data_IF_510043826466
#
_entry.id   IF_510043826466
#
_cell.length_a   1.000
_cell.length_b   1.000
_cell.length_c   1.000
_cell.angle_alpha   90.00
_cell.angle_beta   90.00
_cell.angle_gamma   90.00
#
_symmetry.space_group_name_H-M   'P 1'
#
loop_
_entity.id
_entity.type
_entity.pdbx_description
1 polymer ?
#
# COMPACT_ATOMS: atom_id res chain seq x y z
N UNK A 1 3.34 6.84 -19.20
CA UNK A 1 2.87 5.46 -18.91
C UNK A 1 3.10 5.60 -17.68
N UNK A 2 3.95 5.66 -17.01
CA UNK A 2 4.32 4.86 -15.33
C UNK A 2 3.41 5.22 -14.53
N UNK A 3 2.74 6.51 -14.02
CA UNK A 3 1.31 7.01 -13.46
C UNK A 3 0.21 5.91 -14.19
N UNK A 4 -0.01 5.91 -14.82
CA UNK A 4 -0.92 4.55 -15.40
C UNK A 4 -1.08 3.90 -15.36
N UNK A 5 0.04 3.21 -14.80
CA UNK A 5 0.38 1.46 -15.12
C UNK A 5 -0.14 1.77 -13.30
N UNK A 6 0.60 2.46 -12.45
CA UNK A 6 0.53 2.58 -10.67
C UNK A 6 -0.59 2.52 -10.46
N UNK A 7 -1.87 3.30 -11.37
CA UNK A 7 -3.07 3.60 -10.94
C UNK A 7 -3.72 2.66 -11.27
N UNK A 8 -3.61 1.56 -12.43
CA UNK A 8 -3.95 0.59 -12.50
C UNK A 8 -3.46 -0.24 -11.84
N UNK A 9 -2.85 -0.92 -11.13
CA UNK A 9 -2.47 -1.88 -10.17
C UNK A 9 -3.31 -1.39 -8.98
N UNK A 10 -3.44 -0.13 -8.23
CA UNK A 10 -3.99 0.03 -7.26
C UNK A 10 -5.79 -0.30 -7.70
N UNK A 11 -6.18 -0.11 -8.83
CA UNK A 11 -7.79 -0.25 -8.77
C UNK A 11 -8.08 -1.35 -9.30
N UNK A 12 -7.16 -2.58 -9.67
CA UNK A 12 -7.01 -3.70 -10.03
C UNK A 12 -7.38 -4.76 -8.55
N UNK A 13 -6.29 -3.91 -7.39
CA UNK A 13 -6.42 -4.32 -5.83
C UNK A 13 -7.85 -4.03 -5.25
N UNK A 14 -7.83 -3.27 -5.79
CA UNK A 14 -9.39 -2.39 -5.06
C UNK A 14 -10.71 -3.16 -5.58
N UNK A 15 -10.69 -3.76 -6.68
CA UNK A 15 -11.39 -4.60 -7.43
C UNK A 15 -11.42 -6.19 -6.41
N UNK A 16 -10.62 -6.39 -6.45
CA UNK A 16 -10.48 -7.78 -5.71
C UNK A 16 -10.52 -7.59 -4.31
N UNK A 17 -10.31 -6.42 -3.70
CA UNK A 17 -10.76 -6.27 -2.61
C UNK A 17 -12.25 -6.43 -2.23
N UNK A 18 -12.88 -5.42 -3.12
CA UNK A 18 -14.29 -5.33 -3.37
C UNK A 18 -14.82 -6.45 -3.47
N UNK A 19 -14.50 -7.83 -4.68
CA UNK A 19 -15.15 -8.98 -4.33
C UNK A 19 -14.85 -9.56 -3.51
N UNK A 20 -13.41 -10.02 -2.86
CA UNK A 20 -13.42 -10.84 -1.91
C UNK A 20 -14.21 -10.68 -0.29
N UNK A 21 -14.86 -9.09 0.01
CA UNK A 21 -15.38 -8.48 0.61
C UNK A 21 -17.02 -9.02 0.43
N UNK A 22 -17.18 -8.94 -1.19
CA UNK A 22 -18.89 -9.36 -1.51
C UNK A 22 -18.79 -10.63 -1.55
N UNK A 23 -18.44 -11.75 -1.60
CA UNK A 23 -18.49 -12.90 -2.29
C UNK A 23 -17.74 -13.60 -0.34
N UNK A 24 -16.64 -13.49 -0.02
CA UNK A 24 -15.93 -14.32 1.18
C UNK A 24 -16.72 -13.84 2.33
N UNK A 25 -16.54 -14.36 3.38
CA UNK A 25 -16.49 -14.51 4.99
C UNK A 25 -15.19 -13.93 5.30
N UNK A 26 -15.28 -12.41 5.75
CA UNK A 26 -14.31 -11.91 6.23
C UNK A 26 -13.92 -12.35 8.01
N UNK A 27 -14.84 -12.89 8.81
CA UNK A 27 -14.38 -13.71 10.02
C UNK A 27 -13.46 -14.67 9.90
N UNK A 28 -14.16 -15.84 8.71
CA UNK A 28 -13.54 -16.58 8.49
C UNK A 28 -11.88 -16.64 8.02
N UNK A 29 -11.78 -15.52 7.25
CA UNK A 29 -10.37 -15.42 6.49
C UNK A 29 -9.61 -14.74 7.47
N UNK A 30 -10.10 -13.39 8.35
CA UNK A 30 -9.19 -13.38 9.52
C UNK A 30 -8.71 -14.45 10.53
N UNK A 31 -9.83 -15.49 10.69
CA UNK A 31 -8.98 -16.24 11.87
C UNK A 31 -8.01 -17.25 10.84
N UNK A 32 -8.57 -17.35 9.97
CA UNK A 32 -7.21 -17.94 8.82
C UNK A 32 -6.30 -17.36 8.89
N UNK A 33 -6.18 -16.00 9.09
CA UNK A 33 -4.78 -15.45 9.06
C UNK A 33 -4.11 -15.73 10.06
N UNK A 34 -5.05 -15.02 11.49
CA UNK A 34 -4.47 -15.91 12.74
C UNK A 34 -3.87 -17.25 13.08
N UNK A 35 -4.74 -17.81 12.74
CA UNK A 35 -4.34 -19.28 13.27
C UNK A 35 -3.94 -20.16 12.44
N UNK A 36 -3.31 -19.93 11.26
CA UNK A 36 -2.53 -20.49 10.09
C UNK A 36 -0.89 -20.13 10.17
N UNK A 37 -0.23 -20.86 10.30
CA UNK A 37 1.39 -20.39 10.06
C UNK A 37 1.92 -19.60 8.62
N UNK A 38 1.22 -19.80 7.58
CA UNK A 38 1.17 -18.77 6.22
C UNK A 38 0.32 -17.89 6.75
N UNK A 39 -0.79 -17.85 7.24
CA UNK A 39 -1.53 -16.86 7.46
C UNK A 39 -0.58 -15.45 8.21
N UNK A 40 -0.24 -15.93 9.38
CA UNK A 40 0.84 -15.30 9.89
C UNK A 40 2.00 -14.76 8.76
N UNK A 41 2.29 -15.11 7.89
CA UNK A 41 3.75 -14.99 7.44
C UNK A 41 3.30 -14.08 6.55
N UNK A 42 1.74 -14.12 6.29
CA UNK A 42 1.29 -12.92 5.10
C UNK A 42 0.97 -12.06 6.12
N UNK A 43 0.01 -11.97 6.75
CA UNK A 43 0.22 -10.15 7.68
C UNK A 43 1.50 -9.75 8.00
N UNK A 44 2.94 -10.79 8.20
CA UNK A 44 3.95 -9.85 8.71
C UNK A 44 4.89 -9.22 7.24
N UNK A 45 4.36 -9.77 6.33
CA UNK A 45 5.14 -9.42 4.94
C UNK A 45 4.41 -8.12 4.63
N UNK A 46 3.31 -8.53 4.82
CA UNK A 46 2.08 -7.16 4.39
C UNK A 46 2.84 -5.86 5.46
N UNK A 47 2.35 -5.97 6.74
CA UNK A 47 2.87 -5.33 7.44
C UNK A 47 4.19 -4.44 7.56
N UNK A 48 5.23 -5.53 7.22
CA UNK A 48 6.57 -4.95 6.84
C UNK A 48 6.37 -4.40 5.77
N UNK A 49 6.01 -4.42 4.95
CA UNK A 49 5.94 -3.76 3.48
C UNK A 49 5.07 -2.25 3.42
N UNK A 50 3.99 -1.95 4.82
CA UNK A 50 3.71 -0.89 4.96
C UNK A 50 4.52 -0.03 5.39
N UNK A 51 5.44 -0.83 6.78
CA UNK A 51 6.46 0.05 7.42
C UNK A 51 7.86 0.08 6.52
N UNK A 52 7.88 -0.24 5.27
CA UNK A 52 9.24 0.22 4.45
C UNK A 52 8.41 1.34 3.65
N UNK A 53 7.22 1.13 3.28
CA UNK A 53 6.44 2.18 2.50
C UNK A 53 6.38 3.26 3.33
N UNK A 54 5.97 3.42 4.42
CA UNK A 54 5.97 4.17 5.85
C UNK A 54 7.19 5.16 5.43
N UNK A 55 8.36 4.63 5.74
CA UNK A 55 9.72 4.65 5.76
C UNK A 55 10.11 5.80 4.24
N UNK A 56 10.02 4.95 3.29
CA UNK A 56 10.07 5.76 2.13
C UNK A 56 9.28 7.51 2.03
N UNK A 57 7.81 6.94 2.40
CA UNK A 57 7.11 8.34 2.13
C UNK A 57 7.81 9.40 3.48
N UNK A 58 7.93 8.85 3.98
CA UNK A 58 8.56 10.04 5.15
C UNK A 58 9.46 10.47 4.93
N UNK A 59 10.65 9.77 4.59
CA UNK A 59 11.92 10.16 3.47
C UNK A 59 11.92 11.13 2.97
N UNK A 60 11.03 11.19 1.52
CA UNK A 60 10.94 11.48 0.60
C UNK A 60 9.69 12.87 1.00
N UNK A 61 8.50 13.30 1.80
CA UNK A 61 7.81 13.88 1.87
C UNK A 61 8.62 15.33 2.98
N UNK A 62 8.87 16.34 2.42
CA UNK A 62 9.72 17.17 3.60
C UNK A 62 8.47 18.00 4.96
N UNK A 63 7.14 18.02 4.40
CA UNK A 63 6.55 18.60 5.42
C UNK A 63 5.79 17.34 6.04
N UNK A 64 5.66 17.67 7.41
CA UNK A 64 4.92 16.70 8.53
C UNK A 64 3.66 16.63 8.08
N UNK A 65 2.60 17.11 7.65
CA UNK A 65 1.43 16.92 7.65
C UNK A 65 1.40 16.13 6.12
N UNK A 66 1.96 16.00 5.11
CA UNK A 66 2.19 15.10 4.28
C UNK A 66 2.36 14.13 4.40
N UNK A 67 3.29 13.95 5.52
CA UNK A 67 3.74 12.57 6.12
C UNK A 67 2.74 11.63 6.84
N UNK A 68 2.06 12.58 7.57
CA UNK A 68 1.25 11.78 8.06
C UNK A 68 -0.51 11.34 7.44
N UNK A 69 -0.82 12.37 6.17
CA UNK A 69 -1.56 12.26 5.62
C UNK A 69 -1.20 11.00 4.84
N UNK A 70 -0.20 10.92 4.48
CA UNK A 70 0.35 9.83 3.39
C UNK A 70 0.26 8.57 4.23
N UNK A 71 1.15 8.28 5.36
CA UNK A 71 1.30 7.18 5.93
C UNK A 71 0.42 6.93 6.69
N UNK A 72 -0.26 7.66 7.50
CA UNK A 72 -0.94 7.16 8.44
C UNK A 72 -2.36 6.26 7.59
N UNK A 73 -2.94 6.47 6.48
CA UNK A 73 -4.15 5.79 5.94
C UNK A 73 -3.30 4.47 5.31
N UNK A 74 -1.79 4.05 5.05
CA UNK A 74 -1.19 2.91 4.60
C UNK A 74 -1.95 1.72 5.62
N UNK A 75 -1.69 1.87 6.90
CA UNK A 75 -2.10 0.85 7.82
C UNK A 75 -3.53 0.38 7.51
N UNK A 76 -4.37 0.74 7.09
CA UNK A 76 -5.92 0.82 7.03
C UNK A 76 -6.49 0.51 5.46
N UNK A 77 -5.75 1.19 4.62
CA UNK A 77 -5.93 0.72 3.18
C UNK A 77 -4.74 0.24 2.44
N UNK A 78 -3.90 0.18 2.97
CA UNK A 78 -2.54 -0.45 2.22
C UNK A 78 -2.17 -0.44 1.26
N UNK A 79 -2.15 -0.98 0.28
CA UNK A 79 -1.29 -1.24 -0.84
C UNK A 79 -1.96 -0.22 -1.61
N UNK A 80 -3.48 0.05 -2.41
CA UNK A 80 -4.61 0.90 -2.97
C UNK A 80 -3.40 2.36 -2.20
N UNK A 81 -3.19 2.54 -1.05
CA UNK A 81 -3.14 4.02 -0.93
C UNK A 81 -1.76 3.83 -1.43
N UNK A 82 -0.84 3.34 -0.89
CA UNK A 82 0.86 3.01 -0.77
C UNK A 82 0.56 3.50 -3.09
N UNK A 83 -0.10 2.83 -4.01
CA UNK A 83 -0.28 2.86 -5.12
C UNK A 83 -0.33 4.41 -5.18
N UNK A 84 -1.22 4.84 -4.92
CA UNK A 84 -1.67 6.30 -5.26
C UNK A 84 -0.72 7.07 -5.13
N UNK A 85 -0.02 7.25 -3.66
CA UNK A 85 1.22 8.45 -3.56
C UNK A 85 2.39 7.79 -4.52
N UNK A 86 2.65 6.86 -5.10
CA UNK A 86 3.59 6.39 -6.05
C UNK A 86 3.35 7.24 -7.48
N UNK A 87 2.00 7.44 -7.33
CA UNK A 87 1.59 7.60 -8.95
C UNK A 87 1.69 9.21 -8.93
N UNK A 88 1.37 9.49 -7.36
CA UNK A 88 1.19 10.99 -7.46
C UNK A 88 2.32 12.08 -7.53
N UNK A 89 3.36 11.02 -6.82
CA UNK A 89 4.96 11.37 -6.30
C UNK A 89 5.83 11.18 -8.15
N UNK A 90 5.40 10.00 -8.70
CA UNK A 90 6.36 9.52 -9.97
C UNK A 90 6.92 10.26 -10.66
N UNK A 91 6.48 11.70 -11.28
CA UNK A 91 7.75 12.80 -12.12
C UNK A 91 8.57 13.19 -11.08
N UNK A 92 8.58 13.67 -9.34
CA UNK A 92 9.34 13.79 -8.45
C UNK A 92 10.40 12.50 -8.19
N UNK A 93 9.87 10.97 -8.19
CA UNK A 93 10.74 10.42 -7.67
C UNK A 93 11.74 9.95 -8.86
N UNK A 94 10.95 9.91 -10.46
CA UNK A 94 12.00 9.57 -11.69
C UNK A 94 13.05 10.53 -11.67
N UNK A 95 12.56 11.87 -11.53
CA UNK A 95 13.73 13.30 -11.59
C UNK A 95 14.74 12.72 -10.11
N UNK A 96 14.47 12.52 -9.04
CA UNK A 96 15.56 12.42 -8.16
C UNK A 96 16.38 11.38 -8.54
N UNK A 97 15.97 9.63 -8.68
CA UNK A 97 16.25 8.58 -9.08
C UNK A 97 17.28 8.96 -10.45
N UNK A 98 17.00 9.81 -11.25
CA UNK A 98 17.83 9.82 -13.07
C UNK A 98 18.63 11.05 -12.27
N UNK A 99 18.99 11.54 -11.21
CA UNK A 99 20.03 12.84 -10.92
C UNK A 99 20.97 12.26 -10.09
N UNK A 100 20.69 11.12 -9.67
CA UNK A 100 21.80 10.25 -8.60
C UNK A 100 22.59 9.42 -9.43
#
# INVERSE_FOLDING_TARGET
MTRLFLLALSLVLTALIALAVGTGDFSAAGDWLISRPWGRVTLADLYIGFILSAIVIGCFERRWILRIVWIAPVFVLGNVWTAIWFAWRAPELFRRLAAS
#
